data_IF_797061440832
#
_entry.id   IF_797061440832
#
_cell.length_a   1.000
_cell.length_b   1.000
_cell.length_c   1.000
_cell.angle_alpha   90.00
_cell.angle_beta   90.00
_cell.angle_gamma   90.00
#
_symmetry.space_group_name_H-M   'P 1'
#
loop_
_entity.id
_entity.type
_entity.pdbx_description
1 polymer ?
#
# COMPACT_ATOMS: atom_id res chain seq x y z
N UNK A 1 -5.94 5.66 18.49
CA UNK A 1 -5.90 6.06 16.90
C UNK A 1 -7.48 5.74 16.28
N UNK A 2 -7.88 4.27 16.11
CA UNK A 2 -9.39 4.10 15.90
C UNK A 2 -10.48 5.07 16.51
N UNK A 3 -10.24 5.06 17.73
CA UNK A 3 -11.08 5.41 18.34
C UNK A 3 -10.97 6.93 18.18
N UNK A 4 -10.10 7.31 18.23
CA UNK A 4 -10.19 9.06 17.82
C UNK A 4 -10.55 9.54 16.60
N UNK A 5 -10.33 8.57 15.35
CA UNK A 5 -11.26 8.37 14.00
C UNK A 5 -13.00 7.87 14.18
N UNK A 6 -12.83 6.96 14.59
CA UNK A 6 -14.34 7.56 15.39
C UNK A 6 -14.85 8.18 15.95
N UNK A 7 -14.36 9.07 16.95
CA UNK A 7 -15.10 10.20 17.17
C UNK A 7 -15.00 11.33 16.89
N UNK A 8 -13.78 11.94 15.70
CA UNK A 8 -13.84 13.37 14.74
C UNK A 8 -15.07 12.59 13.47
N UNK A 9 -15.32 11.43 13.45
CA UNK A 9 -16.37 10.82 12.29
C UNK A 9 -15.59 10.50 10.99
N UNK A 10 -14.18 10.70 11.42
CA UNK A 10 -13.23 10.10 10.13
C UNK A 10 -13.13 8.91 9.61
N UNK A 11 -14.04 7.84 10.80
CA UNK A 11 -14.34 5.73 10.44
C UNK A 11 -15.65 5.68 11.16
N UNK A 12 -15.94 4.43 10.62
CA UNK A 12 -17.33 4.40 11.12
C UNK A 12 -17.92 2.62 11.08
N UNK A 13 -18.21 2.21 11.88
CA UNK A 13 -18.96 0.65 12.24
C UNK A 13 -19.33 0.43 11.17
N UNK A 14 -18.89 -1.05 10.29
CA UNK A 14 -19.66 -1.78 9.38
C UNK A 14 -19.83 -2.86 9.50
N UNK A 15 -21.20 -2.97 9.85
CA UNK A 15 -22.05 -4.34 9.75
C UNK A 15 -22.16 -5.71 8.68
N UNK A 16 -22.01 -5.04 7.37
CA UNK A 16 -21.92 -5.70 6.45
C UNK A 16 -21.67 -7.49 6.54
N UNK A 17 -22.11 -8.23 6.09
CA UNK A 17 -21.63 -9.23 6.45
C UNK A 17 -20.59 -9.46 4.95
N UNK A 18 -19.37 -10.88 4.86
CA UNK A 18 -18.39 -10.76 3.78
C UNK A 18 -19.63 -11.56 2.63
N UNK A 19 -20.41 -12.23 3.04
CA UNK A 19 -21.38 -13.07 2.22
C UNK A 19 -22.50 -11.50 1.24
N UNK A 20 -22.34 -11.14 1.78
CA UNK A 20 -23.13 -9.72 1.16
C UNK A 20 -22.54 -8.49 0.04
N UNK A 21 -21.13 -8.48 0.88
CA UNK A 21 -20.17 -7.81 -0.15
C UNK A 21 -19.06 -8.69 -1.13
N UNK A 22 -19.84 -10.18 -1.05
CA UNK A 22 -19.21 -11.11 -2.41
C UNK A 22 -20.12 -11.08 -3.65
N UNK A 23 -21.49 -10.81 -3.05
CA UNK A 23 -22.67 -10.71 -4.07
C UNK A 23 -22.62 -9.15 -4.78
N UNK A 24 -22.29 -7.89 -4.02
CA UNK A 24 -22.20 -6.65 -4.59
C UNK A 24 -20.96 -6.61 -5.28
N UNK A 25 -20.12 -7.10 -4.92
CA UNK A 25 -18.81 -7.57 -6.16
C UNK A 25 -19.10 -7.68 -7.47
N UNK A 26 -19.51 -9.36 -7.08
CA UNK A 26 -20.44 -9.68 -8.76
C UNK A 26 -21.07 -9.04 -9.33
N UNK A 27 -22.64 -8.34 -8.71
CA UNK A 27 -23.24 -8.00 -8.98
C UNK A 27 -22.46 -6.34 -9.90
N UNK A 28 -21.18 -5.86 -9.52
CA UNK A 28 -20.74 -4.52 -9.94
C UNK A 28 -20.16 -4.88 -11.21
N UNK A 29 -19.20 -6.40 -11.25
CA UNK A 29 -18.82 -7.24 -12.20
C UNK A 29 -19.20 -7.36 -13.12
N UNK A 30 -20.83 -7.83 -13.27
CA UNK A 30 -21.80 -8.35 -13.84
C UNK A 30 -21.95 -7.03 -14.80
N UNK A 31 -22.18 -5.96 -14.18
CA UNK A 31 -22.55 -4.51 -14.44
C UNK A 31 -21.34 -3.63 -15.29
N UNK A 32 -19.62 -4.60 -15.35
CA UNK A 32 -18.77 -4.37 -15.91
C UNK A 32 -18.64 -2.98 -15.17
N UNK A 33 -18.66 -2.95 -13.85
CA UNK A 33 -18.38 -1.76 -13.07
C UNK A 33 -16.98 -2.45 -12.56
N UNK A 34 -16.22 -1.23 -11.93
CA UNK A 34 -15.01 -1.19 -11.17
C UNK A 34 -15.68 -1.80 -9.56
N UNK A 35 -15.17 -3.14 -9.18
CA UNK A 35 -16.07 -3.50 -7.96
C UNK A 35 -15.19 -2.62 -6.54
N UNK A 36 -15.92 -2.08 -6.20
CA UNK A 36 -15.83 -1.44 -4.91
C UNK A 36 -16.94 -1.09 -3.61
N UNK A 37 -16.48 -0.72 -2.64
CA UNK A 37 -17.15 -0.81 -1.37
C UNK A 37 -18.01 0.76 -1.58
N UNK A 38 -19.41 0.73 -1.34
CA UNK A 38 -19.93 1.86 -1.26
C UNK A 38 -20.67 2.15 -0.02
N UNK A 39 -20.11 2.99 0.54
CA UNK A 39 -21.33 3.15 1.71
C UNK A 39 -22.93 3.85 2.13
N UNK A 40 -22.62 4.43 0.62
CA UNK A 40 -24.52 4.80 0.56
C UNK A 40 -25.28 3.48 -0.47
N UNK A 41 -24.71 2.17 -0.54
CA UNK A 41 -25.37 1.04 -1.25
C UNK A 41 -26.51 0.99 -0.92
N UNK A 42 -27.82 0.56 -1.60
CA UNK A 42 -28.84 0.63 -0.71
C UNK A 42 -28.74 -0.88 0.02
N UNK A 43 -28.19 -1.87 -0.19
CA UNK A 43 -27.81 -3.12 0.47
C UNK A 43 -26.88 -2.80 2.04
N UNK A 44 -26.19 -2.07 1.43
CA UNK A 44 -24.91 -1.53 2.30
C UNK A 44 -25.54 -0.99 3.61
N UNK A 45 -26.54 0.42 2.82
CA UNK A 45 -27.27 1.22 4.12
C UNK A 45 -28.06 0.17 4.88
N UNK A 46 -29.18 -0.81 4.15
CA UNK A 46 -30.22 -1.33 5.03
C UNK A 46 -29.79 -2.49 5.94
N UNK A 47 -28.01 -3.27 5.28
CA UNK A 47 -28.00 -4.12 6.25
C UNK A 47 -26.94 -3.36 7.63
N UNK A 48 -26.67 -2.02 7.59
CA UNK A 48 -26.07 -1.54 8.73
C UNK A 48 -27.29 -1.26 9.25
N UNK A 49 -27.89 -0.22 9.12
CA UNK A 49 -29.77 -0.09 9.58
C UNK A 49 -30.04 -0.97 10.28
N UNK A 50 -30.01 -2.48 9.71
CA UNK A 50 -30.83 -3.57 10.87
C UNK A 50 -29.68 -3.96 11.99
N UNK A 51 -28.92 -3.82 11.56
CA UNK A 51 -27.88 -4.13 13.30
C UNK A 51 -27.83 -3.45 14.51
N UNK A 52 -27.92 -4.51 15.42
CA UNK A 52 -28.08 -4.42 16.93
C UNK A 52 -26.73 -3.88 17.44
N UNK A 53 -26.41 -3.73 18.86
CA UNK A 53 -25.40 -3.38 19.52
C UNK A 53 -24.67 -4.90 19.42
N UNK A 54 -25.05 -5.43 19.59
CA UNK A 54 -23.91 -7.03 19.60
C UNK A 54 -23.51 -7.89 18.07
N UNK A 55 -24.01 -7.06 17.11
CA UNK A 55 -24.03 -7.71 16.17
C UNK A 55 -22.47 -7.32 15.77
N UNK A 56 -21.90 -8.43 15.18
CA UNK A 56 -20.22 -8.30 14.50
C UNK A 56 -19.96 -6.93 13.65
N UNK A 57 -19.21 -6.51 13.83
CA UNK A 57 -18.66 -5.38 13.00
C UNK A 57 -16.89 -5.03 12.70
N UNK A 58 -16.96 -4.78 11.75
CA UNK A 58 -15.54 -3.58 11.46
C UNK A 58 -15.77 -2.54 11.06
N UNK A 59 -14.32 -1.97 11.07
CA UNK A 59 -13.99 -0.29 11.19
C UNK A 59 -13.42 0.23 9.89
N UNK A 60 -14.31 0.52 9.21
CA UNK A 60 -13.71 1.43 7.68
C UNK A 60 -13.68 2.59 8.54
N UNK A 61 -12.41 3.10 7.42
CA UNK A 61 -12.26 4.68 7.29
C UNK A 61 -12.95 5.56 6.51
N UNK A 62 -13.18 6.52 6.33
CA UNK A 62 -14.38 7.28 5.81
C UNK A 62 -13.41 7.89 5.01
N UNK A 63 -12.95 7.45 3.65
CA UNK A 63 -12.48 8.00 2.41
C UNK A 63 -12.96 9.46 2.45
N UNK A 64 -12.63 10.63 1.25
CA UNK A 64 -12.67 11.41 1.64
C UNK A 64 -13.25 11.31 -0.66
N UNK A 65 -14.58 12.05 -0.44
CA UNK A 65 -15.55 11.80 -2.09
C UNK A 65 -15.04 12.67 -2.95
N UNK A 66 -14.46 13.58 -2.60
CA UNK A 66 -14.03 14.92 -3.55
C UNK A 66 -12.44 15.21 -3.56
N UNK A 67 -12.29 16.40 -4.38
CA UNK A 67 -10.77 15.98 -4.47
C UNK A 67 -10.10 14.91 -4.92
N UNK A 68 -8.48 15.00 -4.89
CA UNK A 68 -7.59 13.96 -5.09
C UNK A 68 -6.60 14.33 -4.23
N UNK A 69 -5.81 12.74 -4.19
CA UNK A 69 -4.52 12.62 -4.20
C UNK A 69 -3.46 13.09 -4.75
N UNK A 70 -2.42 13.89 -4.40
CA UNK A 70 -1.64 13.77 -5.19
C UNK A 70 -0.13 13.67 -4.23
N UNK A 71 0.89 12.89 -5.02
CA UNK A 71 2.17 12.93 -4.25
C UNK A 71 3.23 12.71 -5.76
N UNK A 72 4.30 13.22 -5.30
CA UNK A 72 5.67 13.33 -5.86
C UNK A 72 6.33 11.81 -5.52
N UNK A 73 6.25 10.94 -6.87
CA UNK A 73 7.16 9.44 -6.18
C UNK A 73 8.51 9.83 -6.38
N UNK A 74 9.66 9.77 -5.82
CA UNK A 74 11.20 9.80 -6.30
C UNK A 74 11.59 9.64 -7.75
N UNK A 75 10.68 8.30 -8.33
CA UNK A 75 11.17 7.52 -9.52
C UNK A 75 10.20 7.07 -10.20
N UNK A 76 8.92 7.24 -10.37
CA UNK A 76 7.59 7.39 -11.15
C UNK A 76 7.20 8.68 -11.34
N UNK A 77 7.68 10.10 -10.47
CA UNK A 77 7.22 11.42 -10.75
C UNK A 77 6.02 11.58 -10.04
N UNK A 78 5.33 12.91 -10.42
CA UNK A 78 3.87 13.42 -9.96
C UNK A 78 2.94 12.28 -10.48
N UNK A 79 2.05 11.73 -9.25
CA UNK A 79 0.92 10.69 -9.19
C UNK A 79 -0.45 11.11 -8.70
N UNK A 80 -1.53 11.62 -9.59
CA UNK A 80 -2.65 11.89 -9.21
C UNK A 80 -3.34 10.93 -9.45
N UNK A 81 -4.49 10.59 -8.26
CA UNK A 81 -5.59 9.89 -8.10
C UNK A 81 -6.76 10.54 -7.39
N UNK A 82 -7.92 10.54 -8.07
CA UNK A 82 -9.22 11.46 -7.60
C UNK A 82 -9.84 10.45 -6.25
N UNK A 83 -9.76 11.24 -5.52
CA UNK A 83 -11.03 10.43 -4.32
C UNK A 83 -12.08 9.64 -4.52
N UNK A 84 -12.63 9.97 -5.77
CA UNK A 84 -13.76 9.12 -5.93
C UNK A 84 -13.02 7.83 -6.62
N UNK A 85 -12.01 7.32 -6.41
CA UNK A 85 -11.51 6.34 -6.99
C UNK A 85 -10.79 5.41 -5.93
N UNK A 86 -10.98 6.14 -4.87
CA UNK A 86 -10.71 5.17 -3.46
C UNK A 86 -11.84 5.15 -2.50
N UNK A 87 -12.07 3.68 -2.45
CA UNK A 87 -13.56 3.55 -1.34
C UNK A 87 -12.81 3.28 0.44
N UNK A 88 -13.75 2.66 1.11
CA UNK A 88 -13.92 3.10 2.43
C UNK A 88 -13.19 1.59 2.75
N UNK A 89 -11.86 1.83 3.54
CA UNK A 89 -10.90 0.93 3.65
C UNK A 89 -11.26 0.42 5.03
N UNK A 90 -11.00 -1.02 5.26
CA UNK A 90 -11.39 -1.53 6.67
C UNK A 90 -10.15 -1.23 7.06
N UNK A 91 -10.17 -0.31 8.43
CA UNK A 91 -8.92 -0.10 9.16
C UNK A 91 -8.25 -1.04 10.65
N UNK A 92 -9.92 -1.92 10.85
CA UNK A 92 -9.64 -2.77 11.65
C UNK A 92 -11.11 -3.53 11.44
N UNK A 93 -10.06 -4.96 11.67
CA UNK A 93 -11.39 -6.09 11.23
C UNK A 93 -12.06 -6.55 12.40
N UNK A 94 -13.01 -7.53 12.20
CA UNK A 94 -14.04 -7.97 13.19
C UNK A 94 -13.44 -8.54 14.43
N UNK A 95 -12.53 -9.34 14.34
CA UNK A 95 -11.49 -9.79 15.34
C UNK A 95 -10.63 -8.81 16.12
N UNK A 96 -10.74 -7.66 15.74
CA UNK A 96 -10.43 -6.41 16.32
C UNK A 96 -8.96 -6.29 15.91
N UNK A 97 -8.46 -6.89 15.04
CA UNK A 97 -6.91 -6.89 14.83
C UNK A 97 -7.05 -5.57 13.48
N UNK A 98 -6.16 -4.93 13.53
CA UNK A 98 -5.70 -3.44 12.37
C UNK A 98 -5.33 -4.31 11.58
N UNK A 99 -5.50 -3.16 10.14
CA UNK A 99 -5.36 -4.08 8.65
C UNK A 99 -3.55 -2.80 8.36
N UNK A 100 -3.33 -3.80 7.11
CA UNK A 100 -1.65 -2.98 6.74
C UNK A 100 -1.65 -1.71 6.65
N UNK A 101 -2.79 -1.45 5.68
CA UNK A 101 -2.56 0.35 5.84
C UNK A 101 -2.97 1.00 6.81
N UNK A 102 -3.77 0.78 7.75
CA UNK A 102 -3.53 1.55 8.99
C UNK A 102 -2.31 1.13 9.89
N UNK A 103 -2.18 -0.03 10.25
CA UNK A 103 -0.62 0.09 10.88
C UNK A 103 0.28 0.55 10.16
N UNK A 104 0.63 0.52 9.19
CA UNK A 104 1.88 0.89 8.53
C UNK A 104 1.91 2.47 8.30
N UNK A 105 0.89 3.21 8.35
CA UNK A 105 1.27 4.59 8.95
C UNK A 105 0.77 4.93 9.63
N UNK A 106 0.46 4.43 11.32
CA UNK A 106 0.59 4.60 12.38
C UNK A 106 1.96 4.32 13.00
N UNK A 107 3.09 3.06 12.37
CA UNK A 107 4.17 3.07 12.72
C UNK A 107 5.21 3.89 11.88
N UNK A 108 4.95 4.07 10.31
CA UNK A 108 5.71 4.67 10.43
C UNK A 108 5.89 6.51 10.87
N UNK A 109 4.35 7.12 11.17
CA UNK A 109 4.39 8.40 12.03
C UNK A 109 5.35 8.34 13.37
N UNK A 110 4.60 7.14 14.33
CA UNK A 110 5.78 7.37 15.37
C UNK A 110 6.98 6.80 15.40
N UNK A 111 7.20 6.15 14.06
CA UNK A 111 8.88 5.68 14.20
C UNK A 111 9.57 7.00 13.34
N UNK A 112 8.73 8.29 13.21
CA UNK A 112 9.19 9.60 12.69
C UNK A 112 10.04 8.90 10.68
N UNK A 113 9.22 8.59 10.01
CA UNK A 113 9.65 7.80 8.91
C UNK A 113 9.35 9.05 8.20
N UNK A 114 10.50 9.57 6.99
CA UNK A 114 10.62 10.63 6.01
C UNK A 114 10.65 10.03 4.86
N UNK A 115 11.18 9.02 4.34
CA UNK A 115 10.99 8.57 3.15
C UNK A 115 10.30 7.18 3.01
N UNK A 116 9.29 6.50 2.72
CA UNK A 116 9.11 5.28 2.37
C UNK A 116 9.45 4.90 0.88
N UNK A 117 10.45 3.70 1.00
CA UNK A 117 10.91 3.02 -0.55
C UNK A 117 10.40 1.61 -0.09
N UNK A 118 9.73 1.59 -1.21
CA UNK A 118 9.25 0.14 -1.12
C UNK A 118 8.54 -0.55 -3.16
N UNK A 119 8.28 -1.71 -3.25
CA UNK A 119 7.95 -2.54 -4.49
C UNK A 119 6.69 -1.53 -4.91
N UNK A 120 7.00 -1.09 -6.49
CA UNK A 120 5.87 -0.37 -7.30
C UNK A 120 4.39 -1.19 -6.85
N UNK A 121 4.23 -2.56 -6.41
CA UNK A 121 3.11 -3.42 -6.54
C UNK A 121 2.12 -2.63 -5.45
N UNK A 122 3.14 -1.93 -4.68
CA UNK A 122 2.35 -1.35 -3.14
C UNK A 122 1.85 0.07 -3.50
N UNK A 123 2.31 0.79 -4.95
CA UNK A 123 1.71 1.99 -5.25
C UNK A 123 0.23 2.31 -5.37
N UNK A 124 -0.44 1.22 -5.16
CA UNK A 124 -2.00 1.52 -5.05
C UNK A 124 -2.54 1.57 -3.76
N UNK A 125 -1.64 1.34 -2.63
CA UNK A 125 -1.52 1.60 -1.42
C UNK A 125 -1.48 3.21 -0.86
N UNK A 126 -0.50 3.62 -1.27
CA UNK A 126 -0.42 5.08 -1.11
C UNK A 126 -1.10 6.34 -1.06
N UNK A 127 -2.35 6.17 -2.31
CA UNK A 127 -3.34 7.16 -1.90
C UNK A 127 -3.94 7.26 -0.79
N UNK A 128 -4.15 6.21 -0.51
CA UNK A 128 -5.15 5.43 0.85
C UNK A 128 -4.42 5.76 1.74
N UNK A 129 -2.81 5.54 2.28
CA UNK A 129 -2.05 5.94 3.32
C UNK A 129 -1.88 7.29 3.21
N UNK A 130 -2.19 8.10 2.73
CA UNK A 130 -1.99 9.37 2.21
C UNK A 130 -3.04 10.12 3.44
N UNK A 131 -4.32 9.68 2.61
CA UNK A 131 -5.64 9.84 3.15
C UNK A 131 -5.75 9.71 4.54
N UNK A 132 -5.11 8.91 5.64
CA UNK A 132 -5.10 8.35 6.57
C UNK A 132 -4.21 9.16 7.28
N UNK A 133 -2.93 9.30 7.09
CA UNK A 133 -1.94 10.58 7.78
C UNK A 133 -2.88 11.88 7.58
N UNK A 134 -3.35 12.52 6.30
CA UNK A 134 -4.05 13.99 6.49
C UNK A 134 -5.09 13.34 7.63
N UNK A 135 -5.72 12.71 7.52
CA UNK A 135 -7.11 12.46 8.82
C UNK A 135 -6.61 12.19 9.95
N UNK A 136 -5.41 11.70 10.32
CA UNK A 136 -5.04 11.59 11.41
C UNK A 136 -3.87 12.89 11.90
N UNK A 137 -3.87 14.25 10.86
CA UNK A 137 -3.13 15.18 11.36
C UNK A 137 -1.75 14.90 11.35
N UNK A 138 -1.30 13.88 10.74
CA UNK A 138 0.54 13.54 10.47
C UNK A 138 1.03 13.96 9.46
N UNK A 139 2.24 14.27 9.63
CA UNK A 139 3.09 14.92 8.24
C UNK A 139 3.10 13.45 7.38
N UNK A 140 2.87 13.71 6.24
CA UNK A 140 3.10 12.65 4.77
C UNK A 140 4.59 12.73 4.59
N UNK A 141 5.03 10.89 4.45
CA UNK A 141 6.47 10.79 3.83
C UNK A 141 6.58 11.19 2.80
N UNK A 142 8.02 11.70 2.30
CA UNK A 142 8.14 11.03 0.84
C UNK A 142 7.90 9.85 0.34
N UNK A 143 7.85 9.15 -0.82
CA UNK A 143 7.20 8.15 -1.76
C UNK A 143 8.85 7.80 -2.46
N UNK A 144 9.13 6.47 -2.70
CA UNK A 144 9.90 6.03 -3.41
C UNK A 144 9.40 4.64 -4.00
N UNK A 145 8.62 4.03 -5.19
CA UNK A 145 8.13 2.87 -5.31
C UNK A 145 9.40 2.27 -6.45
N UNK A 146 10.24 1.42 -6.09
CA UNK A 146 11.09 0.59 -6.86
C UNK A 146 10.21 -0.26 -7.78
N UNK A 147 10.65 -0.43 -9.06
CA UNK A 147 10.30 -1.23 -10.22
C UNK A 147 10.85 -2.71 -9.70
N UNK A 148 9.50 -3.64 -10.03
CA UNK A 148 9.52 -5.17 -10.11
C UNK A 148 10.85 -5.66 -10.57
N UNK A 149 11.60 -6.87 -9.64
CA UNK A 149 12.63 -7.22 -10.55
C UNK A 149 12.14 -8.74 -11.37
N UNK A 150 12.16 -8.91 -12.60
CA UNK A 150 11.96 -9.22 -13.54
C UNK A 150 12.76 -10.72 -14.06
N UNK A 151 12.13 -11.98 -14.05
CA UNK A 151 12.77 -12.79 -14.85
C UNK A 151 13.30 -12.89 -15.94
N UNK A 152 14.26 -13.68 -16.63
CA UNK A 152 14.64 -13.79 -17.68
C UNK A 152 13.34 -14.27 -18.91
N UNK A 153 12.16 -14.28 -18.75
CA UNK A 153 11.17 -14.49 -19.24
C UNK A 153 9.93 -13.42 -19.12
N UNK A 154 10.62 -11.60 -18.37
CA UNK A 154 9.82 -10.38 -18.32
C UNK A 154 8.85 -10.97 -17.35
N UNK A 155 8.86 -12.27 -16.85
CA UNK A 155 7.48 -12.02 -15.78
C UNK A 155 8.01 -11.92 -14.39
N UNK A 156 7.17 -11.25 -13.43
CA UNK A 156 7.55 -10.98 -11.97
C UNK A 156 8.69 -12.01 -11.53
N UNK A 157 9.66 -11.75 -10.96
CA UNK A 157 10.31 -13.15 -10.49
C UNK A 157 9.64 -13.91 -9.15
N UNK A 158 9.66 -14.81 -9.38
CA UNK A 158 8.75 -15.50 -8.34
C UNK A 158 9.08 -16.64 -8.07
N UNK A 159 8.74 -17.21 -6.43
CA UNK A 159 9.42 -18.40 -6.24
C UNK A 159 9.17 -19.56 -7.09
N UNK A 160 8.32 -19.61 -8.43
CA UNK A 160 8.70 -20.56 -8.97
C UNK A 160 8.99 -20.42 -10.32
N UNK A 161 9.82 -19.51 -11.01
CA UNK A 161 10.51 -19.10 -11.93
C UNK A 161 11.89 -18.87 -11.41
N UNK A 162 12.43 -19.68 -10.04
CA UNK A 162 13.74 -19.00 -9.91
C UNK A 162 14.13 -18.13 -8.66
N UNK A 163 13.05 -16.95 -8.08
CA UNK A 163 13.25 -16.50 -6.75
C UNK A 163 14.28 -17.03 -5.80
N UNK A 164 15.69 -16.70 -5.79
CA UNK A 164 16.24 -17.73 -5.09
C UNK A 164 16.46 -16.88 -3.60
N UNK A 165 15.97 -17.46 -2.31
CA UNK A 165 16.16 -16.77 -1.12
C UNK A 165 17.87 -16.25 -1.17
N UNK A 166 17.96 -14.95 -0.61
CA UNK A 166 19.59 -14.75 0.19
C UNK A 166 20.35 -15.37 0.62
N UNK A 167 19.79 -16.21 1.47
CA UNK A 167 20.43 -17.51 2.51
C UNK A 167 21.17 -18.86 1.08
N UNK A 168 20.45 -19.18 -0.03
CA UNK A 168 20.67 -19.44 -0.86
C UNK A 168 22.31 -19.03 -1.77
N UNK A 169 22.28 -18.09 -2.36
CA UNK A 169 23.19 -16.97 -2.71
C UNK A 169 24.23 -17.42 -1.49
N UNK A 170 24.01 -17.40 -0.22
CA UNK A 170 25.10 -17.31 0.34
C UNK A 170 25.84 -18.76 0.56
N UNK A 171 24.89 -19.83 0.62
CA UNK A 171 25.27 -21.02 0.47
C UNK A 171 25.90 -21.84 -1.11
N UNK A 172 25.27 -21.14 -1.40
CA UNK A 172 26.24 -21.27 -3.31
C UNK A 172 27.55 -20.54 -3.48
N UNK A 173 28.08 -19.80 -2.10
CA UNK A 173 29.74 -19.34 -1.84
C UNK A 173 29.65 -17.68 -2.91
N UNK A 174 28.52 -17.14 -2.89
CA UNK A 174 28.22 -15.49 -3.53
C UNK A 174 28.63 -14.63 -2.23
N UNK A 175 29.67 -13.77 -2.61
CA UNK A 175 30.02 -12.87 -1.32
C UNK A 175 29.16 -11.77 -1.60
N UNK A 176 28.92 -11.05 -0.35
CA UNK A 176 27.57 -10.25 -0.10
C UNK A 176 27.91 -8.97 -1.01
N UNK A 177 29.20 -8.75 -0.96
CA UNK A 177 29.58 -7.62 -2.27
C UNK A 177 29.07 -7.69 -3.38
N UNK A 178 29.39 -9.13 -3.79
CA UNK A 178 28.80 -9.53 -5.45
C UNK A 178 27.82 -9.34 -5.35
N UNK A 179 26.95 -9.60 -4.72
CA UNK A 179 25.08 -9.99 -4.51
C UNK A 179 24.99 -8.37 -4.42
N UNK A 180 25.09 -7.52 -3.09
CA UNK A 180 24.83 -5.99 -2.82
C UNK A 180 25.10 -5.23 -4.72
N UNK A 181 26.41 -5.30 -5.55
CA UNK A 181 26.40 -4.53 -6.73
C UNK A 181 25.86 -5.31 -7.90
N UNK A 182 25.55 -5.99 -7.65
CA UNK A 182 24.10 -6.90 -8.65
C UNK A 182 22.91 -5.96 -8.45
N UNK A 183 22.51 -6.31 -7.09
CA UNK A 183 21.02 -5.95 -6.72
C UNK A 183 20.61 -4.19 -6.79
N UNK A 184 21.64 -3.41 -6.38
CA UNK A 184 22.02 -2.11 -6.56
C UNK A 184 21.59 -1.71 -7.91
N UNK A 185 22.19 -2.28 -9.05
CA UNK A 185 21.62 -2.37 -10.51
C UNK A 185 20.60 -2.82 -11.35
N UNK A 186 19.93 -3.61 -10.15
CA UNK A 186 18.67 -3.60 -10.80
C UNK A 186 17.63 -2.60 -10.38
N UNK A 187 17.71 -1.25 -11.04
CA UNK A 187 16.82 -0.14 -10.65
C UNK A 187 17.39 1.29 -10.45
N UNK A 188 18.89 1.19 -10.60
CA UNK A 188 19.96 2.18 -10.23
C UNK A 188 21.23 1.79 -11.23
N UNK A 189 21.56 2.96 -11.40
CA UNK A 189 22.74 3.21 -12.22
C UNK A 189 23.62 4.87 -11.87
N UNK A 190 25.23 4.65 -12.42
CA UNK A 190 25.75 5.70 -12.12
C UNK A 190 26.80 5.65 -13.50
N UNK A 191 25.91 6.49 -14.67
CA UNK A 191 26.56 5.67 -16.08
C UNK A 191 27.04 4.66 -16.23
N UNK A 192 28.14 4.29 -16.93
CA UNK A 192 28.49 3.06 -17.57
C UNK A 192 29.10 2.30 -16.30
N UNK A 193 29.16 2.71 -15.34
CA UNK A 193 29.63 1.49 -14.00
C UNK A 193 28.66 0.78 -13.92
N UNK A 194 29.66 -0.17 -13.79
CA UNK A 194 29.16 -1.60 -13.52
C UNK A 194 29.40 -2.40 -11.73
N UNK A 195 30.81 -2.03 -11.25
CA UNK A 195 31.42 -2.48 -10.15
C UNK A 195 31.49 -0.90 -9.10
N UNK A 196 31.12 -0.97 -7.88
CA UNK A 196 31.23 -0.44 -6.90
C UNK A 196 31.18 -1.07 -5.83
N UNK A 197 32.21 -0.30 -5.06
CA UNK A 197 32.19 -1.05 -3.57
C UNK A 197 30.69 -0.20 -2.68
N UNK A 198 31.17 -1.08 -1.56
CA UNK A 198 29.79 -0.27 -0.73
C UNK A 198 29.33 1.26 -0.09
N UNK A 199 31.00 2.07 -0.51
CA UNK A 199 31.41 3.28 -0.15
C UNK A 199 30.60 4.04 -1.33
N UNK A 200 30.93 3.78 -2.43
CA UNK A 200 30.75 4.05 -3.38
C UNK A 200 28.74 4.12 -3.92
N UNK A 201 28.36 2.91 -3.29
CA UNK A 201 26.70 2.75 -3.63
C UNK A 201 26.23 3.38 -2.95
N UNK A 202 27.26 4.09 -1.45
CA UNK A 202 26.42 5.17 -0.54
C UNK A 202 26.66 6.88 -1.37
N UNK A 203 27.63 6.78 -1.62
CA UNK A 203 28.02 8.54 -2.45
C UNK A 203 27.44 8.95 -3.41
N UNK A 204 27.49 7.65 -4.25
CA UNK A 204 26.84 7.89 -5.22
C UNK A 204 25.55 7.37 -5.44
N UNK A 205 24.38 7.37 -4.09
CA UNK A 205 23.27 7.22 -4.60
C UNK A 205 22.38 8.50 -4.66
N UNK A 206 21.68 8.28 -5.83
CA UNK A 206 20.24 9.41 -6.08
C UNK A 206 19.42 9.06 -6.12
N UNK A 207 18.54 9.71 -6.28
CA UNK A 207 17.34 9.52 -6.82
C UNK A 207 16.87 9.78 -8.37
N UNK A 208 17.81 10.60 -8.63
CA UNK A 208 18.07 11.55 -9.88
C UNK A 208 18.81 10.83 -11.26
N UNK A 209 19.04 9.76 -10.94
CA UNK A 209 20.10 9.05 -11.92
C UNK A 209 18.91 8.61 -13.11
#
# INVERSE_FOLDING_TARGET
MVDQLLAEDKAYKCYCPKELLDELREEQMAAGLKPRYDANHPKIVAANAAATEDSPFCIRFRNPKEGSVVFEDKIRGRIEIANSELDDLIIRRTDGSPTYNFCVVIDDWDMGITQVVRGEDHINNTPRQINIYEALGAPVPEFAHCAMILGDDGAKLSKRHGAVSVMQYRDEGYLPQALLNYLVRLGWSHGDQEIFSLQEMIDLFSWNQ
#
